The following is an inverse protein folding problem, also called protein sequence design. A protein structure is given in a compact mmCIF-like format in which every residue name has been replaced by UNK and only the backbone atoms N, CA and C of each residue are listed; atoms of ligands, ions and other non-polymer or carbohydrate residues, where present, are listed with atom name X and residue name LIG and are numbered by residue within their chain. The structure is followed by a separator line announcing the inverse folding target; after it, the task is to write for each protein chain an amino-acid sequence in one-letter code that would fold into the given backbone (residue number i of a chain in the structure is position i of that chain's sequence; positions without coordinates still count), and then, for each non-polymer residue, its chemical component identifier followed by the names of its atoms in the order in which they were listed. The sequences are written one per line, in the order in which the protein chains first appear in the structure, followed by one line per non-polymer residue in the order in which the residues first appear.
data_IF_253859573394
#
_entry.id   IF_253859573394
#
_cell.length_a   1.000
_cell.length_b   1.000
_cell.length_c   1.000
_cell.angle_alpha   90.00
_cell.angle_beta   90.00
_cell.angle_gamma   90.00
#
_symmetry.space_group_name_H-M   'P 1'
#
loop_
_entity.id
_entity.type
_entity.pdbx_description
1 polymer ?
#
# COMPACT_ATOMS: atom_id res chain seq x y z
N UNK A 1 -8.87 -29.11 31.86
CA UNK A 1 -9.52 -28.91 30.89
C UNK A 1 -8.23 -27.99 30.24
N UNK A 2 -8.04 -28.32 28.59
CA UNK A 2 -7.29 -27.31 28.17
C UNK A 2 -7.78 -26.17 27.43
N UNK A 3 -7.62 -25.05 27.96
CA UNK A 3 -7.99 -23.69 27.12
C UNK A 3 -7.54 -23.55 26.03
N UNK A 4 -8.48 -24.07 24.65
CA UNK A 4 -7.76 -23.66 23.18
C UNK A 4 -7.97 -21.75 23.30
N UNK A 5 -6.79 -21.26 22.42
CA UNK A 5 -6.41 -20.41 22.21
C UNK A 5 -7.13 -19.97 21.26
N UNK A 6 -7.21 -17.90 21.26
CA UNK A 6 -8.49 -17.83 20.31
C UNK A 6 -7.98 -18.24 18.94
N UNK A 7 -8.76 -18.41 18.15
CA UNK A 7 -8.46 -19.05 16.59
C UNK A 7 -8.04 -17.77 16.00
N UNK A 8 -6.81 -17.70 14.95
CA UNK A 8 -6.12 -16.77 14.58
C UNK A 8 -7.35 -16.13 13.39
N UNK A 9 -8.11 -14.83 13.03
CA UNK A 9 -8.57 -14.33 12.19
C UNK A 9 -7.98 -13.02 11.43
N UNK A 10 -7.81 -13.31 10.22
CA UNK A 10 -7.61 -12.34 8.63
C UNK A 10 -8.29 -11.56 8.66
N UNK A 11 -8.02 -10.03 8.35
CA UNK A 11 -8.53 -9.22 7.71
C UNK A 11 -8.04 -8.29 6.41
N UNK A 12 -8.83 -8.52 5.27
CA UNK A 12 -8.25 -8.17 4.23
C UNK A 12 -9.08 -6.51 4.08
N UNK A 13 -8.25 -5.43 3.58
CA UNK A 13 -8.44 -4.20 2.79
C UNK A 13 -8.09 -4.06 1.65
N UNK A 14 -9.17 -3.68 0.90
CA UNK A 14 -9.00 -3.01 0.18
C UNK A 14 -9.54 -1.65 -0.10
N UNK A 15 -8.03 -1.13 -0.70
CA UNK A 15 -8.15 0.67 -1.27
C UNK A 15 -8.07 0.78 -1.96
N UNK A 16 -8.49 1.99 -2.67
CA UNK A 16 -8.22 2.66 -4.07
C UNK A 16 -7.56 4.21 -3.82
N UNK A 17 -6.26 4.19 -4.36
CA UNK A 17 -5.44 5.36 -3.77
C UNK A 17 -6.32 6.72 -4.82
N UNK A 18 -6.41 7.79 -4.67
CA UNK A 18 -7.13 8.97 -5.05
C UNK A 18 -6.47 9.22 -5.98
N UNK A 19 -7.18 9.62 -7.41
CA UNK A 19 -6.87 10.14 -8.52
C UNK A 19 -5.79 11.30 -8.59
N UNK A 20 -6.11 11.95 -7.18
CA UNK A 20 -5.40 13.68 -7.53
C UNK A 20 -4.12 13.65 -7.41
N UNK A 21 -3.70 15.04 -7.90
CA UNK A 21 -2.49 15.42 -8.12
C UNK A 21 -1.98 16.21 -6.44
N UNK A 22 -3.37 16.08 -5.92
CA UNK A 22 -2.87 17.29 -4.53
C UNK A 22 -2.50 16.19 -3.79
N UNK A 23 -0.98 16.54 -3.50
CA UNK A 23 -0.24 15.97 -2.12
C UNK A 23 -0.26 15.76 -0.58
N UNK A 24 -1.39 16.76 -0.68
CA UNK A 24 -2.09 16.33 1.04
C UNK A 24 -3.27 15.52 0.93
N UNK A 25 -3.77 15.26 -0.16
CA UNK A 25 -5.04 14.40 -0.55
C UNK A 25 -4.37 13.14 -0.63
N UNK A 26 -3.28 12.66 -0.76
CA UNK A 26 -2.61 11.66 -0.87
C UNK A 26 -2.07 11.28 0.37
N UNK A 27 -1.62 12.65 0.98
CA UNK A 27 -0.51 11.43 2.01
C UNK A 27 -1.83 11.90 2.85
N UNK A 28 -3.14 12.14 3.49
CA UNK A 28 -4.39 11.77 4.04
C UNK A 28 -4.67 10.71 3.83
N UNK A 29 -4.54 10.05 3.05
CA UNK A 29 -5.34 8.88 2.27
C UNK A 29 -4.32 7.87 2.82
N UNK A 30 -3.09 8.13 2.86
CA UNK A 30 -2.18 6.97 3.92
C UNK A 30 -2.56 7.40 5.27
N UNK A 31 -2.27 8.00 5.64
CA UNK A 31 -2.57 8.46 7.05
C UNK A 31 -3.51 7.73 7.68
N UNK A 32 -5.17 7.84 6.97
CA UNK A 32 -6.31 6.98 7.29
C UNK A 32 -5.72 5.62 6.74
N UNK A 33 -5.34 4.88 5.87
CA UNK A 33 -5.14 3.67 5.59
C UNK A 33 -4.16 3.31 6.80
N UNK A 34 -3.07 3.67 6.95
CA UNK A 34 -2.25 3.34 8.24
C UNK A 34 -2.97 3.54 9.39
N UNK A 35 -3.80 4.49 9.90
CA UNK A 35 -4.92 4.09 10.81
C UNK A 35 -5.62 3.13 10.93
N UNK A 36 -6.54 2.74 10.28
CA UNK A 36 -7.36 1.54 10.01
C UNK A 36 -6.76 0.31 9.98
N UNK A 37 -5.36 0.19 9.64
CA UNK A 37 -4.36 -0.74 9.80
C UNK A 37 -4.12 -1.14 10.87
N UNK A 38 -3.92 0.31 12.03
CA UNK A 38 -3.63 -0.08 12.99
C UNK A 38 -4.73 -0.41 14.05
N UNK A 39 -6.16 -0.10 13.91
CA UNK A 39 -7.02 -0.14 14.99
C UNK A 39 -7.57 -1.45 14.53
N UNK A 40 -7.07 -2.10 13.87
CA UNK A 40 -7.99 -3.40 13.70
C UNK A 40 -7.26 -4.79 14.46
N UNK A 41 -8.30 -6.01 15.08
CA UNK A 41 -7.27 -6.95 16.29
C UNK A 41 -7.16 -7.76 15.23
N UNK A 42 -7.03 -8.23 13.71
CA UNK A 42 -7.41 -9.22 13.10
C UNK A 42 -5.06 -10.11 13.97
N UNK A 43 -5.16 -10.94 13.29
CA UNK A 43 -4.11 -11.77 13.55
C UNK A 43 -3.29 -11.44 11.99
N UNK A 44 -3.94 -11.78 11.18
CA UNK A 44 -3.31 -11.40 9.76
C UNK A 44 -3.60 -10.37 9.20
N UNK A 45 -3.45 -9.32 8.60
CA UNK A 45 -3.77 -8.29 7.90
C UNK A 45 -2.97 -8.26 6.59
N UNK A 46 -3.78 -8.06 5.55
CA UNK A 46 -3.56 -7.57 4.37
C UNK A 46 -3.77 -6.89 3.66
N UNK A 47 -3.01 -5.67 3.03
CA UNK A 47 -3.87 -4.42 2.27
C UNK A 47 -3.81 -4.64 0.84
N UNK A 48 -4.94 -4.58 0.22
CA UNK A 48 -4.41 -5.11 -1.30
C UNK A 48 -5.31 -3.54 -2.15
N UNK A 49 -5.35 -3.56 -3.79
CA UNK A 49 -5.91 -2.49 -4.15
C UNK A 49 -5.10 -1.49 -5.34
N UNK A 50 -5.46 -0.72 -6.02
CA UNK A 50 -4.84 0.34 -6.96
C UNK A 50 -4.62 1.05 -6.08
N UNK A 51 -2.94 1.59 -5.91
CA UNK A 51 -2.44 2.55 -5.48
C UNK A 51 -2.05 3.31 -5.84
N UNK A 52 -2.53 3.58 -7.20
CA UNK A 52 -1.97 4.43 -8.64
C UNK A 52 -0.34 4.74 -8.12
N UNK A 53 0.50 3.92 -7.64
CA UNK A 53 2.20 3.92 -7.19
C UNK A 53 2.37 3.77 -8.72
N UNK A 54 3.58 4.49 -8.98
CA UNK A 54 4.24 4.23 -9.87
C UNK A 54 5.86 3.12 -9.37
N UNK A 55 5.42 1.53 -9.73
CA UNK A 55 6.48 0.93 -9.47
C UNK A 55 8.05 0.98 -10.29
N UNK A 56 8.45 1.54 -9.41
CA UNK A 56 9.83 1.96 -10.33
C UNK A 56 10.88 0.36 -10.45
N UNK A 57 11.89 0.81 -11.33
CA UNK A 57 12.35 -0.48 -12.09
C UNK A 57 12.72 -1.83 -11.15
N UNK A 58 12.41 -3.08 -11.04
CA UNK A 58 12.58 -4.37 -10.27
C UNK A 58 13.98 -4.26 -9.87
N UNK A 59 14.22 -3.27 -8.57
CA UNK A 59 15.71 -3.76 -8.10
C UNK A 59 16.03 -5.15 -7.67
N UNK A 60 16.54 -6.16 -8.36
CA UNK A 60 16.18 -7.99 -7.41
C UNK A 60 15.37 -8.25 -6.98
N UNK A 61 14.66 -9.73 -7.17
CA UNK A 61 13.46 -10.47 -6.91
C UNK A 61 13.37 -10.48 -5.85
N UNK A 62 14.41 -10.26 -4.13
CA UNK A 62 14.59 -10.93 -3.20
C UNK A 62 14.41 -9.71 -1.99
N UNK A 63 13.97 -8.44 -2.67
CA UNK A 63 13.63 -7.10 -1.47
C UNK A 63 12.43 -6.71 -2.18
N UNK A 64 11.19 -7.54 -1.53
CA UNK A 64 10.03 -6.09 -1.52
C UNK A 64 10.25 -5.13 -0.88
N UNK A 65 11.07 -4.17 -1.37
CA UNK A 65 11.19 -2.46 -0.32
C UNK A 65 9.59 -2.14 -1.02
N UNK A 66 8.33 -1.56 -0.76
CA UNK A 66 7.99 -0.15 -1.17
C UNK A 66 8.46 0.26 -0.90
N UNK A 67 8.77 1.40 -2.01
CA UNK A 67 9.24 3.03 -1.63
C UNK A 67 9.09 3.84 -0.90
N UNK A 68 9.98 4.57 -0.20
CA UNK A 68 9.45 5.62 0.63
C UNK A 68 9.77 6.69 0.35
N UNK A 69 8.58 7.48 -0.64
CA UNK A 69 9.17 8.88 -1.83
C UNK A 69 9.60 8.81 -2.93
N UNK A 70 9.78 8.68 -4.25
CA UNK A 70 10.43 8.41 -5.22
C UNK A 70 9.63 9.54 -6.38
N UNK A 71 9.81 11.00 -5.79
CA UNK A 71 10.05 11.72 -6.97
C UNK A 71 11.45 11.51 -7.44
N UNK A 72 11.81 12.12 -8.74
CA UNK A 72 11.38 11.89 -9.95
C UNK A 72 11.72 11.23 -11.22
N UNK A 73 11.23 11.08 -12.17
CA UNK A 73 11.68 10.41 -13.42
C UNK A 73 11.18 11.77 -14.87
N UNK A 74 12.14 12.23 -15.13
CA UNK A 74 11.85 13.25 -16.08
C UNK A 74 11.23 12.43 -17.67
N UNK A 75 10.23 13.23 -18.24
CA UNK A 75 9.79 11.98 -19.23
C UNK A 75 10.54 13.29 -20.76
N UNK A 76 11.80 12.22 -20.91
CA UNK A 76 11.93 12.99 -22.53
C UNK A 76 11.76 11.39 -23.41
N UNK A 77 10.75 10.27 -22.86
CA UNK A 77 10.30 9.68 -24.08
C UNK A 77 8.77 9.42 -24.76
N UNK A 78 9.06 10.03 -25.79
CA UNK A 78 7.62 9.61 -26.45
C UNK A 78 7.50 8.54 -26.77
N UNK A 79 6.26 7.98 -26.96
CA UNK A 79 5.75 6.50 -27.81
C UNK A 79 4.97 7.37 -28.10
N UNK A 80 5.03 7.55 -29.86
CA UNK A 80 4.27 7.51 -30.61
C UNK A 80 3.26 5.81 -30.82
N UNK A 81 2.16 6.26 -31.03
CA UNK A 81 1.06 4.94 -31.25
C UNK A 81 1.17 3.67 -30.85
#
# INVERSE_FOLDING_TARGET
MRRCGPTPALTIFVAYAPTSSYEEEVETFYMDLETFYREDHAFYKVITGDFNAKVGPRRTPEKLHIGTHGLQWNDQRKRLS
#
